data_IF_346734638212
#
_entry.id   IF_346734638212
#
_cell.length_a   1.000
_cell.length_b   1.000
_cell.length_c   1.000
_cell.angle_alpha   90.00
_cell.angle_beta   90.00
_cell.angle_gamma   90.00
#
_symmetry.space_group_name_H-M   'P 1'
#
loop_
_entity.id
_entity.type
_entity.pdbx_description
1 polymer ?
#
# COMPACT_ATOMS: atom_id res chain seq x y z
N UNK A 1 5.89 34.69 -23.18
CA UNK A 1 6.37 34.00 -21.91
C UNK A 1 5.08 33.40 -21.21
N UNK A 2 5.46 32.26 -20.78
CA UNK A 2 4.65 31.48 -19.94
C UNK A 2 4.55 32.38 -18.79
N UNK A 3 3.01 32.69 -17.75
CA UNK A 3 3.31 33.27 -16.67
C UNK A 3 3.88 32.15 -15.89
N UNK A 4 4.92 32.81 -14.70
CA UNK A 4 5.32 32.07 -13.36
C UNK A 4 4.35 31.56 -12.79
N UNK A 5 3.29 32.02 -12.20
CA UNK A 5 1.79 31.39 -11.84
C UNK A 5 1.52 30.45 -12.76
N UNK A 6 1.02 29.93 -13.81
CA UNK A 6 1.39 28.93 -14.62
C UNK A 6 1.91 27.70 -14.61
N UNK A 7 3.27 28.03 -14.59
CA UNK A 7 4.37 27.07 -14.08
C UNK A 7 4.54 26.22 -12.74
N UNK A 8 3.98 27.62 -12.27
CA UNK A 8 3.95 26.85 -10.40
C UNK A 8 2.85 26.04 -10.68
N UNK A 9 1.34 26.25 -11.05
CA UNK A 9 0.49 25.65 -11.11
C UNK A 9 0.54 24.01 -11.65
N UNK A 10 1.29 24.24 -13.09
CA UNK A 10 2.10 22.70 -13.62
C UNK A 10 2.73 22.00 -12.12
N UNK A 11 3.75 22.69 -12.01
CA UNK A 11 4.94 21.90 -10.81
C UNK A 11 4.13 21.32 -9.65
N UNK A 12 3.10 21.92 -9.29
CA UNK A 12 1.66 21.73 -7.88
C UNK A 12 0.88 20.20 -8.49
N UNK A 13 0.62 20.51 -9.61
CA UNK A 13 -0.09 18.95 -10.38
C UNK A 13 0.84 17.97 -10.56
N UNK A 14 1.58 18.34 -10.88
CA UNK A 14 3.06 17.59 -11.29
C UNK A 14 3.30 16.64 -10.22
N UNK A 15 3.65 17.39 -8.84
CA UNK A 15 3.77 16.46 -7.50
C UNK A 15 2.24 15.67 -7.23
N UNK A 16 1.11 16.06 -7.29
CA UNK A 16 0.17 15.78 -7.13
C UNK A 16 0.21 14.16 -7.77
N UNK A 17 0.22 14.42 -8.78
CA UNK A 17 0.09 13.09 -9.88
C UNK A 17 1.36 12.05 -9.62
N UNK A 18 2.33 12.54 -9.35
CA UNK A 18 3.51 11.93 -8.94
C UNK A 18 2.88 11.21 -7.02
N UNK A 19 2.45 11.73 -5.97
CA UNK A 19 1.89 11.57 -5.37
C UNK A 19 0.87 10.27 -5.20
N UNK A 20 0.01 10.66 -6.07
CA UNK A 20 -1.28 9.48 -6.47
C UNK A 20 -0.93 8.23 -7.51
N UNK A 21 -0.02 8.43 -7.91
CA UNK A 21 1.00 7.35 -8.94
C UNK A 21 1.44 6.14 -7.64
N UNK A 22 2.22 6.56 -6.46
CA UNK A 22 2.48 5.97 -5.77
C UNK A 22 1.74 5.40 -4.98
N UNK A 23 0.75 6.00 -4.41
CA UNK A 23 -0.71 5.48 -3.56
C UNK A 23 -1.08 4.55 -4.18
N UNK A 24 -0.90 4.35 -5.73
CA UNK A 24 -2.01 3.09 -6.73
C UNK A 24 -1.25 2.43 -6.58
N UNK A 25 0.23 2.41 -6.37
CA UNK A 25 0.93 1.28 -6.74
C UNK A 25 1.29 0.83 -4.98
N UNK A 26 1.24 1.33 -3.88
CA UNK A 26 1.24 0.78 -3.13
C UNK A 26 0.56 -0.10 -2.64
N UNK A 27 -0.71 1.03 -2.70
CA UNK A 27 -2.07 -0.26 -2.79
C UNK A 27 -2.47 -2.14 -3.59
N UNK A 28 -2.01 -1.33 -4.80
CA UNK A 28 -1.74 -2.66 -5.78
C UNK A 28 -0.86 -3.80 -4.98
N UNK A 29 0.45 -2.88 -4.66
CA UNK A 29 1.31 -3.61 -3.96
C UNK A 29 0.47 -4.67 -2.77
N UNK A 30 0.08 -3.62 -2.08
CA UNK A 30 -0.88 -4.66 -0.88
C UNK A 30 -1.71 -5.39 -1.10
N UNK A 31 -2.78 -5.37 -1.69
CA UNK A 31 -3.31 -6.54 -2.22
C UNK A 31 -2.92 -7.58 -2.99
N UNK A 32 -2.23 -6.97 -3.85
CA UNK A 32 -1.16 -8.67 -4.06
C UNK A 32 -0.68 -9.18 -2.48
N UNK A 33 -0.28 -8.68 -1.81
CA UNK A 33 0.54 -9.65 -0.36
C UNK A 33 -0.67 -10.09 0.24
N UNK A 34 -2.13 -9.62 0.73
CA UNK A 34 -3.18 -10.10 0.48
C UNK A 34 -2.98 -11.86 0.12
N UNK A 35 -3.24 -11.80 -1.05
CA UNK A 35 -3.27 -12.73 -1.66
C UNK A 35 -1.88 -13.96 -1.42
N UNK A 36 -0.78 -13.57 -0.75
CA UNK A 36 -0.30 -14.50 -0.54
C UNK A 36 -0.25 -14.91 0.99
N UNK A 37 -0.85 -14.40 2.23
CA UNK A 37 -1.41 -14.80 3.21
C UNK A 37 -2.37 -16.13 3.11
N UNK A 38 -2.36 -17.07 4.28
CA UNK A 38 -3.65 -18.18 4.67
C UNK A 38 -4.81 -17.39 4.62
N UNK A 39 -5.58 -18.17 3.65
CA UNK A 39 -7.23 -17.97 3.48
C UNK A 39 -7.89 -17.14 4.33
N UNK A 40 -7.76 -18.06 5.93
CA UNK A 40 -8.55 -17.43 7.10
C UNK A 40 -8.36 -15.93 7.42
N UNK A 41 -7.17 -15.63 7.29
CA UNK A 41 -6.69 -14.05 7.66
C UNK A 41 -7.08 -12.94 6.36
N UNK A 42 -7.42 -13.67 5.28
CA UNK A 42 -7.41 -12.42 3.82
C UNK A 42 -8.26 -11.02 4.21
N UNK A 43 -9.91 -11.69 4.86
CA UNK A 43 -10.56 -10.74 4.97
C UNK A 43 -10.16 -9.39 6.09
N UNK A 44 -9.72 -9.68 7.01
CA UNK A 44 -9.12 -8.97 7.91
C UNK A 44 -8.05 -7.56 7.27
N UNK A 45 -7.01 -8.12 6.43
CA UNK A 45 -6.21 -7.17 5.66
C UNK A 45 -7.30 -7.05 4.57
N UNK A 46 -8.32 -7.37 3.91
CA UNK A 46 -8.53 -6.26 2.92
C UNK A 46 -9.92 -5.32 3.60
N UNK A 47 -10.49 -5.92 4.52
CA UNK A 47 -11.21 -4.86 5.56
C UNK A 47 -10.33 -3.50 5.91
N UNK A 48 -9.05 -4.11 6.34
CA UNK A 48 -7.96 -2.72 6.97
C UNK A 48 -7.62 -1.64 5.26
N UNK A 49 -7.27 -2.40 4.11
CA UNK A 49 -7.15 -1.96 3.21
C UNK A 49 -8.47 -1.21 2.47
N UNK A 50 -9.78 -1.26 2.95
CA UNK A 50 -10.77 -1.16 2.61
C UNK A 50 -11.07 0.63 3.59
N UNK A 51 -10.78 0.38 4.36
CA UNK A 51 -11.04 1.13 5.69
C UNK A 51 -9.47 2.49 5.43
N UNK A 52 -8.78 2.19 5.04
CA UNK A 52 -7.49 3.05 4.66
C UNK A 52 -8.03 4.47 3.78
N UNK A 53 -7.34 5.30 4.86
CA UNK A 53 -7.68 6.83 4.35
C UNK A 53 -6.68 7.18 3.60
N UNK A 54 -5.59 7.13 4.07
CA UNK A 54 -4.06 7.72 3.55
C UNK A 54 -3.28 6.60 2.91
N UNK A 55 -1.94 7.55 2.36
CA UNK A 55 -0.89 6.16 2.86
C UNK A 55 -0.10 5.65 3.19
N UNK A 56 -0.17 6.68 4.99
CA UNK A 56 0.21 5.90 6.57
C UNK A 56 -0.31 4.67 6.65
N UNK A 57 -1.92 4.56 6.23
CA UNK A 57 -3.19 3.53 6.58
C UNK A 57 -2.33 2.30 5.50
N UNK A 58 -2.07 2.93 4.86
CA UNK A 58 -1.64 1.64 3.41
C UNK A 58 -0.30 0.94 3.73
N UNK A 59 0.54 1.67 4.68
CA UNK A 59 1.35 1.59 5.23
C UNK A 59 1.95 0.47 6.26
N UNK A 60 1.02 1.27 7.18
CA UNK A 60 1.01 0.16 8.18
C UNK A 60 0.47 -1.23 8.09
N UNK A 61 -0.91 -1.33 7.24
CA UNK A 61 -1.27 -2.59 6.56
C UNK A 61 -0.35 -3.59 6.23
N UNK A 62 1.19 -2.82 5.22
CA UNK A 62 1.97 -3.62 4.37
C UNK A 62 2.80 -3.96 5.31
N UNK A 63 3.20 -3.51 6.86
CA UNK A 63 4.17 -3.73 7.63
C UNK A 63 3.23 -4.94 8.64
N UNK A 64 2.27 -4.73 8.75
CA UNK A 64 1.64 -6.35 9.11
C UNK A 64 1.49 -7.15 8.35
N UNK A 65 1.03 -7.09 7.10
CA UNK A 65 1.48 -8.33 6.10
C UNK A 65 2.62 -8.64 6.29
N UNK A 66 3.89 -7.95 6.07
CA UNK A 66 5.16 -8.50 6.40
C UNK A 66 5.24 -9.47 7.37
N UNK A 67 4.87 -9.03 8.83
CA UNK A 67 4.89 -9.92 9.93
C UNK A 67 3.91 -11.13 9.92
N UNK A 68 2.99 -11.18 9.12
CA UNK A 68 1.87 -12.12 9.06
C UNK A 68 2.77 -13.37 7.81
N UNK A 69 3.54 -12.62 6.91
CA UNK A 69 3.88 -13.58 5.59
C UNK A 69 5.44 -14.34 6.12
N UNK A 70 6.25 -13.50 7.50
CA UNK A 70 7.14 -13.97 7.85
C UNK A 70 6.64 -15.19 8.72
N UNK A 71 5.84 -15.38 9.84
CA UNK A 71 5.00 -15.90 10.73
C UNK A 71 5.08 -17.11 10.17
N UNK A 72 4.23 -16.94 8.80
CA UNK A 72 3.41 -18.42 8.15
C UNK A 72 4.48 -18.93 7.66
N UNK A 73 5.96 -18.29 7.10
CA UNK A 73 6.92 -18.54 6.39
C UNK A 73 7.65 -19.48 7.48
N UNK A 74 7.91 -18.79 8.75
CA UNK A 74 8.93 -19.68 9.56
C UNK A 74 7.70 -20.73 10.20
N UNK A 75 6.59 -21.01 10.53
CA UNK A 75 5.87 -21.75 10.70
C UNK A 75 5.93 -22.67 9.73
N UNK A 76 6.01 -22.81 8.44
CA UNK A 76 6.18 -23.69 7.04
C UNK A 76 7.51 -24.25 7.49
N UNK A 77 8.60 -23.87 7.80
CA UNK A 77 9.95 -23.55 7.56
C UNK A 77 10.38 -24.58 8.56
N UNK A 78 9.71 -24.16 10.23
CA UNK A 78 10.04 -25.26 11.51
C UNK A 78 8.97 -25.86 11.91
N UNK A 79 7.98 -26.61 10.75
CA UNK A 79 6.83 -27.34 11.25
C UNK A 79 6.33 -26.75 12.50
N UNK A 80 6.14 -25.98 12.96
CA UNK A 80 5.09 -25.60 13.84
C UNK A 80 3.26 -25.40 13.75
#
# INVERSE_FOLDING_TARGET
MVSENIKKTIEEVRAQAQKEGRYIELVSTVEYLINLIEPGKKEIFQKALEDAEDMDDVNEILDALKLQIGAQGAKKLLKL
#
